data_IF_041386410276
#
_entry.id   IF_041386410276
#
_cell.length_a   1.000
_cell.length_b   1.000
_cell.length_c   1.000
_cell.angle_alpha   90.00
_cell.angle_beta   90.00
_cell.angle_gamma   90.00
#
_symmetry.space_group_name_H-M   'P 1'
#
loop_
_entity.id
_entity.type
_entity.pdbx_description
1 polymer ?
#
# COMPACT_ATOMS: atom_id res chain seq x y z
N UNK A 1 0.74 33.08 -30.48
CA UNK A 1 0.26 32.54 -29.56
C UNK A 1 1.13 30.98 -29.41
N UNK A 2 2.31 30.93 -28.87
CA UNK A 2 3.01 29.74 -27.97
C UNK A 2 2.68 29.33 -26.87
N UNK A 3 1.95 28.29 -26.41
CA UNK A 3 2.18 27.08 -24.99
C UNK A 3 3.08 27.44 -24.29
N UNK A 4 3.00 27.67 -23.06
CA UNK A 4 4.14 27.72 -21.60
C UNK A 4 3.69 26.15 -21.69
N UNK A 5 4.67 25.29 -21.56
CA UNK A 5 4.64 23.91 -21.19
C UNK A 5 4.78 24.60 -19.39
N UNK A 6 4.32 24.06 -18.76
CA UNK A 6 4.45 24.01 -17.43
C UNK A 6 5.59 23.48 -16.73
N UNK A 7 6.90 23.95 -16.30
CA UNK A 7 7.39 23.27 -15.47
C UNK A 7 7.19 22.74 -13.82
N UNK A 8 6.61 21.37 -14.17
CA UNK A 8 6.51 20.72 -12.79
C UNK A 8 7.60 20.41 -11.72
N UNK A 9 7.59 21.34 -11.00
CA UNK A 9 9.18 21.44 -10.31
C UNK A 9 8.79 21.18 -8.82
N UNK A 10 8.90 19.99 -8.21
CA UNK A 10 9.78 19.28 -7.43
C UNK A 10 8.64 19.68 -5.95
N UNK A 11 7.94 18.63 -5.43
CA UNK A 11 6.93 18.42 -4.41
C UNK A 11 8.23 18.39 -3.38
N UNK A 12 8.51 19.38 -2.71
CA UNK A 12 9.90 18.78 -1.21
C UNK A 12 8.62 19.07 -0.03
N UNK A 13 7.52 18.04 0.15
CA UNK A 13 6.80 17.42 0.55
C UNK A 13 6.07 16.13 0.42
N UNK A 14 5.36 15.54 1.81
CA UNK A 14 4.53 14.24 1.58
C UNK A 14 3.06 14.64 0.96
N UNK A 15 2.98 14.47 -0.44
CA UNK A 15 1.43 14.76 -0.99
C UNK A 15 0.78 13.76 -0.41
N UNK A 16 -0.71 14.23 0.33
CA UNK A 16 -1.79 13.44 0.81
C UNK A 16 -2.39 12.98 -0.49
N UNK A 17 -3.00 12.09 -1.01
CA UNK A 17 -3.68 11.53 -1.68
C UNK A 17 -4.96 11.24 -1.85
N UNK A 18 -5.75 11.87 -2.56
CA UNK A 18 -7.57 11.55 -2.69
C UNK A 18 -7.89 10.55 -3.98
N UNK A 19 -8.97 10.13 -4.09
CA UNK A 19 -9.19 9.31 -4.61
C UNK A 19 -9.13 9.37 -6.11
N UNK A 20 -8.99 11.41 -6.83
CA UNK A 20 -8.47 11.13 -7.95
C UNK A 20 -7.30 11.11 -8.58
N UNK A 21 -6.74 10.72 -7.51
CA UNK A 21 -5.33 10.34 -7.85
C UNK A 21 -5.17 9.19 -7.78
N UNK A 22 -5.85 7.76 -7.64
CA UNK A 22 -5.31 6.91 -7.44
C UNK A 22 -5.18 6.13 -8.59
N UNK A 23 -6.02 6.33 -9.61
CA UNK A 23 -6.38 5.78 -11.15
C UNK A 23 -4.96 5.85 -11.33
N UNK A 24 -4.46 7.25 -11.95
CA UNK A 24 -2.89 7.23 -12.67
C UNK A 24 -1.49 6.75 -11.49
N UNK A 25 -1.51 6.15 -10.28
CA UNK A 25 -0.89 5.73 -9.50
C UNK A 25 -0.76 3.98 -10.12
N UNK A 26 -2.33 3.67 -9.54
CA UNK A 26 -2.28 2.28 -9.61
C UNK A 26 -2.05 1.68 -11.28
N UNK A 27 -2.48 2.74 -12.31
CA UNK A 27 -1.59 2.14 -13.97
C UNK A 27 -0.34 2.20 -13.87
N UNK A 28 0.39 3.28 -12.90
CA UNK A 28 2.11 2.79 -12.88
C UNK A 28 2.08 1.35 -11.80
N UNK A 29 1.45 1.19 -11.17
CA UNK A 29 2.17 0.34 -9.97
C UNK A 29 1.99 -1.15 -10.77
N UNK A 30 0.05 -1.33 -11.57
CA UNK A 30 0.15 -2.34 -12.33
C UNK A 30 1.44 -2.79 -13.14
N UNK A 31 2.09 -1.43 -14.15
CA UNK A 31 2.86 -1.21 -15.13
C UNK A 31 4.53 -2.25 -14.59
N UNK A 32 4.49 -1.81 -13.39
CA UNK A 32 5.96 -2.05 -12.53
C UNK A 32 5.66 -3.45 -12.14
N UNK A 33 4.51 -3.95 -11.63
CA UNK A 33 4.41 -5.05 -11.00
C UNK A 33 4.35 -5.98 -12.56
N UNK A 34 3.35 -5.90 -13.55
CA UNK A 34 3.79 -6.70 -15.32
C UNK A 34 5.33 -6.92 -15.33
N UNK A 35 6.31 -5.71 -15.03
CA UNK A 35 7.68 -5.65 -15.85
C UNK A 35 8.28 -6.23 -14.72
N UNK A 36 7.84 -6.76 -13.13
CA UNK A 36 8.51 -7.64 -12.33
C UNK A 36 8.25 -9.24 -12.73
N UNK A 37 6.97 -9.17 -13.23
CA UNK A 37 6.24 -10.79 -14.11
C UNK A 37 7.08 -10.97 -15.13
N UNK A 38 7.65 -10.62 -15.61
CA UNK A 38 8.21 -10.45 -17.18
C UNK A 38 9.46 -11.24 -16.68
N UNK A 39 10.00 -10.62 -15.67
CA UNK A 39 11.56 -10.83 -15.33
C UNK A 39 12.08 -12.22 -15.34
N UNK A 40 12.69 -12.56 -16.27
CA UNK A 40 12.88 -14.68 -16.16
C UNK A 40 14.28 -14.59 -14.45
N UNK A 41 13.29 -15.60 -13.77
CA UNK A 41 14.11 -15.93 -11.97
C UNK A 41 14.99 -17.08 -12.27
N UNK A 42 14.66 -17.94 -13.22
CA UNK A 42 15.56 -18.96 -13.79
C UNK A 42 14.86 -20.30 -12.29
N UNK A 43 14.01 -19.87 -11.50
CA UNK A 43 13.84 -21.06 -10.59
C UNK A 43 12.10 -21.82 -11.14
N UNK A 44 12.19 -21.66 -12.20
CA UNK A 44 10.85 -22.77 -12.65
C UNK A 44 9.69 -22.04 -12.07
N UNK A 45 9.34 -21.40 -10.42
CA UNK A 45 8.52 -21.06 -10.21
C UNK A 45 7.27 -20.42 -11.15
N UNK A 46 5.55 -20.97 -10.82
CA UNK A 46 5.03 -19.56 -11.17
C UNK A 46 4.52 -19.02 -9.98
N UNK A 47 4.54 -17.69 -10.82
CA UNK A 47 4.00 -16.43 -9.93
C UNK A 47 2.91 -16.03 -10.10
N UNK A 48 2.13 -15.48 -8.99
CA UNK A 48 0.64 -15.11 -8.87
C UNK A 48 1.09 -13.30 -8.64
N UNK A 49 -0.07 -12.66 -8.40
CA UNK A 49 -0.51 -11.47 -8.37
C UNK A 49 -1.59 -11.57 -8.30
N UNK A 50 -2.00 -10.14 -7.85
CA UNK A 50 -3.49 -9.68 -7.76
C UNK A 50 -3.09 -8.06 -8.74
N UNK A 51 -3.75 -7.63 -9.32
CA UNK A 51 -3.44 -6.41 -9.99
C UNK A 51 -4.13 -5.15 -9.24
N UNK A 52 -3.05 -4.34 -8.65
CA UNK A 52 -3.65 -3.19 -7.87
C UNK A 52 -4.46 -2.39 -8.64
N UNK A 53 -5.50 -2.39 -8.80
CA UNK A 53 -6.06 -1.28 -9.66
C UNK A 53 -6.93 -0.91 -9.17
N UNK A 54 -7.45 0.29 -9.51
CA UNK A 54 -8.30 1.18 -9.39
C UNK A 54 -9.93 1.18 -8.74
N UNK A 55 -10.31 -0.23 -9.44
CA UNK A 55 -11.48 -0.51 -9.08
C UNK A 55 -11.39 -1.45 -8.03
N UNK A 56 -10.45 -2.77 -7.98
CA UNK A 56 -10.52 -3.04 -6.75
C UNK A 56 -9.99 -2.18 -5.49
N UNK A 57 -9.48 -1.24 -5.40
CA UNK A 57 -9.55 -0.40 -4.16
C UNK A 57 -10.67 0.18 -3.91
N UNK A 58 -11.42 0.75 -5.12
CA UNK A 58 -12.82 1.24 -5.18
C UNK A 58 -13.33 0.26 -4.18
N UNK A 59 -13.55 -1.12 -4.17
CA UNK A 59 -14.12 -1.95 -3.19
C UNK A 59 -13.62 -2.06 -2.21
N UNK A 60 -12.46 -1.56 -1.74
CA UNK A 60 -12.09 -1.68 -0.27
C UNK A 60 -12.49 -0.39 0.38
N UNK A 61 -12.74 0.80 -0.28
CA UNK A 61 -13.38 2.33 -0.07
C UNK A 61 -14.96 1.99 -0.02
N UNK A 62 -15.73 1.34 -1.02
CA UNK A 62 -17.08 1.80 -0.57
C UNK A 62 -17.54 0.74 0.63
N UNK A 63 -16.74 -0.07 1.42
CA UNK A 63 -17.06 -0.65 2.75
C UNK A 63 -16.66 1.05 3.81
N UNK A 64 -15.49 1.01 3.75
CA UNK A 64 -14.91 2.60 4.60
C UNK A 64 -15.55 3.24 4.60
N UNK A 65 -16.51 4.12 3.11
CA UNK A 65 -17.04 4.92 2.97
C UNK A 65 -18.40 5.05 3.44
N UNK A 66 -19.14 3.91 3.36
CA UNK A 66 -20.52 3.14 4.46
C UNK A 66 -20.13 3.56 5.43
N UNK A 67 -19.61 3.06 6.35
CA UNK A 67 -19.03 2.01 8.24
C UNK A 67 -19.09 3.85 8.37
N UNK A 68 -17.95 4.78 7.67
CA UNK A 68 -17.65 6.12 8.23
C UNK A 68 -18.42 7.22 7.68
N UNK A 69 -19.32 7.20 7.30
CA UNK A 69 -20.32 7.59 7.00
C UNK A 69 -21.46 7.44 7.86
N UNK A 70 -21.94 5.54 8.55
CA UNK A 70 -22.54 5.66 9.63
C UNK A 70 -22.15 6.11 10.77
N UNK A 71 -20.97 5.95 11.45
CA UNK A 71 -20.31 6.20 12.51
C UNK A 71 -19.48 7.68 12.77
N UNK A 72 -19.22 8.27 11.83
CA UNK A 72 -18.65 9.38 11.54
C UNK A 72 -20.07 10.73 11.28
N UNK A 73 -20.69 10.55 10.32
CA UNK A 73 -21.55 11.46 9.25
C UNK A 73 -20.78 12.01 8.21
N UNK A 74 -19.88 11.70 7.77
CA UNK A 74 -18.89 11.71 6.86
C UNK A 74 -17.43 10.59 6.32
N UNK A 75 -17.25 11.11 5.38
CA UNK A 75 -16.42 9.85 4.46
C UNK A 75 -14.54 10.46 5.09
N UNK A 76 -13.87 9.74 4.73
CA UNK A 76 -12.05 10.19 4.90
C UNK A 76 -12.09 10.71 3.13
N UNK A 77 -11.56 11.68 3.18
CA UNK A 77 -11.08 12.66 1.69
C UNK A 77 -9.83 11.56 1.33
N UNK A 78 -8.55 11.58 2.67
CA UNK A 78 -7.35 11.02 2.58
C UNK A 78 -7.25 9.49 2.03
N UNK A 79 -7.12 9.06 1.31
CA UNK A 79 -6.65 7.65 0.82
C UNK A 79 -5.43 7.53 0.95
N UNK A 80 -4.63 8.15 1.05
CA UNK A 80 -3.04 7.69 0.69
C UNK A 80 -2.09 9.02 1.13
N UNK A 81 -0.67 8.62 0.81
CA UNK A 81 0.01 9.11 1.10
C UNK A 81 1.16 9.08 -0.30
N UNK A 82 2.23 9.95 -0.67
CA UNK A 82 3.27 9.86 -1.51
C UNK A 82 4.44 10.77 -1.47
N UNK A 83 5.65 10.23 -1.25
CA UNK A 83 6.76 11.49 -1.16
C UNK A 83 7.81 11.32 -2.14
N UNK A 84 8.90 11.73 -2.74
CA UNK A 84 9.76 11.57 -3.06
C UNK A 84 9.43 12.08 -5.20
N UNK A 85 10.40 11.84 -5.62
CA UNK A 85 10.50 11.92 -7.61
C UNK A 85 9.96 10.98 -8.45
N UNK A 86 9.48 11.24 -9.29
CA UNK A 86 8.99 9.71 -10.25
C UNK A 86 10.48 9.30 -10.72
N UNK A 87 10.41 7.76 -10.53
CA UNK A 87 11.17 6.81 -10.21
C UNK A 87 11.97 6.16 -9.02
N UNK A 88 11.92 6.89 -7.85
CA UNK A 88 12.43 6.69 -6.49
C UNK A 88 11.19 7.67 -5.70
N UNK A 89 9.84 7.39 -6.32
CA UNK A 89 9.09 7.56 -4.92
C UNK A 89 8.37 6.33 -4.18
N UNK A 90 7.98 6.61 -3.02
CA UNK A 90 7.34 5.98 -1.67
C UNK A 90 5.98 6.53 -1.93
N UNK A 91 4.80 5.51 -1.81
CA UNK A 91 3.82 5.88 -1.72
C UNK A 91 2.71 4.44 -1.17
N UNK A 92 1.85 4.91 -0.38
CA UNK A 92 0.71 3.83 0.23
C UNK A 92 -0.32 4.33 0.15
N UNK A 93 -1.61 3.45 -0.61
CA UNK A 93 -2.86 3.81 -0.19
C UNK A 93 -3.60 2.77 1.07
N UNK A 94 -4.55 3.42 1.13
CA UNK A 94 -5.11 2.47 2.68
C UNK A 94 -6.80 2.89 3.11
N UNK A 95 -7.20 2.25 3.93
CA UNK A 95 -8.72 1.95 4.24
C UNK A 95 -8.52 1.35 5.83
N UNK A 96 -9.79 2.42 6.38
CA UNK A 96 -10.09 2.20 7.50
C UNK A 96 -10.55 1.17 7.87
N UNK A 97 -10.51 0.18 8.61
CA UNK A 97 -11.86 -0.92 9.16
C UNK A 97 -12.19 -1.07 11.01
N UNK A 98 -13.37 -0.99 11.01
CA UNK A 98 -14.06 -0.58 12.30
C UNK A 98 -14.27 -1.61 12.71
N UNK A 99 -14.03 -2.69 13.44
CA UNK A 99 -14.14 -4.42 14.28
C UNK A 99 -14.92 -3.86 15.48
N UNK A 100 -14.64 -2.93 16.12
CA UNK A 100 -15.53 -2.13 17.42
C UNK A 100 -16.25 -0.94 16.76
N UNK A 101 -16.87 -0.78 18.18
CA UNK A 101 -17.21 0.99 18.15
C UNK A 101 -16.31 2.08 17.95
N UNK A 102 -16.71 3.14 17.95
CA UNK A 102 -15.90 4.32 17.53
C UNK A 102 -15.10 4.58 18.33
N UNK A 103 -15.58 4.57 19.66
CA UNK A 103 -14.50 4.70 20.58
C UNK A 103 -13.55 3.74 21.26
N UNK A 104 -13.60 2.77 20.39
CA UNK A 104 -12.60 0.97 20.80
C UNK A 104 -11.80 1.35 20.10
N UNK A 105 -10.65 1.98 20.38
CA UNK A 105 -9.65 2.47 19.29
C UNK A 105 -8.86 0.89 18.63
N UNK A 106 -8.40 0.63 20.13
CA UNK A 106 -8.00 -0.91 19.76
C UNK A 106 -8.48 -1.98 19.17
N UNK A 107 -9.33 -1.87 18.82
CA UNK A 107 -10.33 -2.49 18.21
C UNK A 107 -10.14 -2.15 16.34
N UNK A 108 -9.90 -0.84 15.88
CA UNK A 108 -10.01 -0.20 14.59
C UNK A 108 -8.90 -0.29 14.35
N UNK A 109 -8.79 -0.43 13.07
CA UNK A 109 -7.09 -0.69 12.19
C UNK A 109 -7.36 0.28 10.90
N UNK A 110 -6.57 0.89 10.39
CA UNK A 110 -6.19 1.39 9.51
C UNK A 110 -5.30 0.83 8.79
N UNK A 111 -5.53 -0.69 7.68
CA UNK A 111 -4.82 -1.10 6.86
C UNK A 111 -4.41 -0.24 5.82
N UNK A 112 -2.63 -0.31 5.60
CA UNK A 112 -2.30 0.07 4.30
C UNK A 112 -2.40 -1.58 3.02
N UNK A 113 -3.08 -0.98 2.41
CA UNK A 113 -4.10 -1.72 1.06
C UNK A 113 -3.11 -2.18 0.47
N UNK A 114 -1.86 -1.20 -0.01
CA UNK A 114 -0.69 -1.20 -0.87
C UNK A 114 0.56 0.05 -0.63
N UNK A 115 1.47 -0.79 -0.42
CA UNK A 115 3.06 0.04 -0.08
C UNK A 115 3.89 0.05 -1.41
N UNK A 116 4.14 0.76 -2.20
CA UNK A 116 5.37 0.86 -3.12
C UNK A 116 6.42 1.84 -2.70
N UNK A 117 7.42 0.64 -3.18
CA UNK A 117 8.66 1.66 -3.02
C UNK A 117 8.99 1.29 -4.61
N UNK A 118 9.34 2.57 -5.27
CA UNK A 118 9.61 2.26 -6.91
C UNK A 118 10.60 1.97 -7.08
N UNK A 119 12.16 2.10 -6.45
CA UNK A 119 13.27 1.59 -6.75
C UNK A 119 13.30 0.01 -6.54
N UNK A 120 12.62 -0.48 -5.87
CA UNK A 120 12.52 -1.54 -5.26
C UNK A 120 11.78 -2.76 -6.75
N UNK A 121 10.30 -2.03 -6.78
CA UNK A 121 9.51 -2.50 -8.17
C UNK A 121 10.56 -2.47 -9.11
N UNK A 122 11.42 -1.75 -9.37
CA UNK A 122 11.89 -1.68 -10.83
C UNK A 122 13.32 -2.45 -10.49
N UNK A 123 13.65 -3.39 -9.56
CA UNK A 123 14.47 -3.84 -9.38
C UNK A 123 15.91 -3.50 -8.27
N UNK A 124 15.99 -2.13 -8.37
CA UNK A 124 17.19 -1.59 -7.53
C UNK A 124 17.06 -1.60 -6.02
N UNK A 125 18.05 -2.01 -5.60
CA UNK A 125 18.42 -1.72 -4.22
C UNK A 125 17.88 -0.02 -3.76
N UNK A 126 16.93 0.28 -2.99
CA UNK A 126 16.89 1.69 -2.73
C UNK A 126 17.64 2.02 -1.42
N UNK A 127 18.33 3.12 -1.50
CA UNK A 127 19.00 3.80 -0.66
C UNK A 127 18.64 3.74 0.78
N UNK A 128 18.93 2.97 2.01
CA UNK A 128 18.35 2.88 3.13
C UNK A 128 17.82 4.00 4.04
N UNK A 129 18.59 5.31 4.31
CA UNK A 129 18.81 5.95 4.41
C UNK A 129 17.27 6.98 4.12
N UNK A 130 17.49 7.16 3.02
CA UNK A 130 16.41 7.98 1.67
C UNK A 130 15.41 6.92 2.07
N UNK A 131 15.28 5.74 2.33
CA UNK A 131 13.75 5.08 2.06
C UNK A 131 13.36 5.04 3.63
N UNK A 132 14.05 5.70 4.34
CA UNK A 132 13.67 5.38 6.01
C UNK A 132 12.88 6.62 6.13
N UNK A 133 13.18 7.44 5.63
CA UNK A 133 12.94 9.12 5.71
C UNK A 133 11.46 8.80 4.67
N UNK A 134 11.53 8.47 3.71
CA UNK A 134 10.50 8.45 2.84
C UNK A 134 9.24 7.60 3.58
N UNK A 135 9.55 6.37 3.61
CA UNK A 135 8.25 5.86 5.30
C UNK A 135 7.98 6.51 6.60
N UNK A 136 8.88 7.12 6.91
CA UNK A 136 8.73 8.04 8.15
C UNK A 136 7.67 9.09 8.04
N UNK A 137 7.88 10.00 6.65
CA UNK A 137 6.64 10.63 5.51
C UNK A 137 5.54 10.32 5.77
N UNK A 138 5.45 9.03 4.58
CA UNK A 138 4.25 8.42 4.67
C UNK A 138 3.57 7.96 5.97
N UNK A 139 4.22 7.33 6.21
CA UNK A 139 3.34 6.63 7.99
C UNK A 139 3.34 7.93 8.91
N UNK A 140 4.37 9.17 9.02
CA UNK A 140 3.29 9.60 9.68
C UNK A 140 2.40 10.51 9.27
N UNK A 141 1.78 10.47 7.59
CA UNK A 141 0.56 10.96 7.16
C UNK A 141 -0.50 9.58 7.57
N UNK A 142 -0.38 8.31 7.60
CA UNK A 142 -0.84 7.29 7.65
C UNK A 142 -1.19 7.32 9.71
N UNK A 143 -0.87 7.48 10.28
CA UNK A 143 -0.71 7.64 11.65
C UNK A 143 -1.49 8.65 12.33
N UNK A 144 -1.87 10.01 11.13
CA UNK A 144 -2.22 11.00 11.81
C UNK A 144 -3.59 10.66 11.24
N UNK A 145 -3.98 9.89 10.17
CA UNK A 145 -5.36 9.36 9.59
C UNK A 145 -6.49 8.52 10.58
N UNK A 146 -5.27 7.27 11.01
CA UNK A 146 -5.81 6.35 11.80
C UNK A 146 -6.17 6.97 13.23
N UNK A 147 -5.16 8.03 13.68
CA UNK A 147 -5.62 8.86 15.15
C UNK A 147 -7.11 9.82 14.88
N UNK A 148 -6.97 10.74 13.50
CA UNK A 148 -8.39 11.45 13.17
C UNK A 148 -9.88 10.47 13.23
N UNK A 149 -9.47 9.36 12.80
CA UNK A 149 -10.28 8.37 12.33
C UNK A 149 -10.87 7.34 13.31
N UNK A 150 -9.95 7.32 14.93
CA UNK A 150 -10.21 6.61 15.86
C UNK A 150 -9.37 4.93 15.78
N UNK A 151 -8.95 4.96 14.59
CA UNK A 151 -8.24 3.86 14.61
C UNK A 151 -6.82 3.78 15.88
N UNK A 152 -6.66 2.55 16.30
CA UNK A 152 -5.25 2.77 17.21
C UNK A 152 -4.33 1.52 16.73
N UNK A 153 -4.56 1.59 15.87
CA UNK A 153 -2.88 0.54 14.70
C UNK A 153 -2.81 0.99 13.41
N UNK A 154 -1.78 1.22 13.18
CA UNK A 154 -2.00 1.18 11.45
C UNK A 154 -0.69 -0.56 11.09
N UNK A 155 -1.62 -1.18 9.87
CA UNK A 155 -0.63 -2.39 9.96
C UNK A 155 -0.46 -2.48 8.20
N UNK A 156 0.70 -2.88 8.04
CA UNK A 156 1.09 -2.79 6.62
C UNK A 156 1.44 -4.90 6.30
N UNK A 157 0.89 -5.44 5.08
CA UNK A 157 1.15 -7.07 4.83
C UNK A 157 1.92 -6.90 4.43
N UNK A 158 2.95 -8.28 4.44
CA UNK A 158 4.18 -8.67 3.97
C UNK A 158 5.25 -7.76 3.00
N UNK A 159 5.86 -7.07 3.88
CA UNK A 159 6.54 -5.80 2.94
C UNK A 159 8.19 -6.40 2.91
N UNK A 160 8.49 -6.03 1.71
CA UNK A 160 10.03 -6.48 1.84
C UNK A 160 11.14 -6.40 3.34
N UNK A 161 12.01 -6.92 2.89
CA UNK A 161 12.71 -7.40 3.84
C UNK A 161 13.51 -5.70 4.27
N UNK A 162 13.62 -4.94 3.03
CA UNK A 162 14.38 -3.42 3.18
C UNK A 162 13.13 -2.87 3.75
N UNK A 163 11.91 -2.79 3.17
CA UNK A 163 10.63 -2.03 3.71
C UNK A 163 10.79 -2.58 5.33
N UNK A 164 10.34 -3.54 5.77
CA UNK A 164 10.27 -4.01 6.59
C UNK A 164 11.46 -3.14 8.12
N UNK A 165 12.60 -3.35 7.60
CA UNK A 165 14.08 -2.43 8.66
C UNK A 165 13.51 -1.56 8.39
N UNK A 166 12.96 -0.93 7.58
CA UNK A 166 12.62 0.85 7.54
C UNK A 166 11.84 0.95 8.39
N UNK A 167 10.52 0.17 8.32
CA UNK A 167 9.67 0.12 8.84
C UNK A 167 9.53 0.15 10.44
N UNK A 168 10.61 -1.10 10.56
CA UNK A 168 11.18 -0.90 12.39
C UNK A 168 11.93 0.23 12.97
N UNK A 169 12.46 0.34 12.23
CA UNK A 169 13.16 2.12 12.29
C UNK A 169 12.39 3.06 12.79
N UNK A 170 11.16 3.65 12.26
CA UNK A 170 9.69 4.52 12.80
C UNK A 170 9.18 4.03 13.29
N UNK A 171 9.21 2.97 13.91
CA UNK A 171 8.85 2.57 15.17
C UNK A 171 7.58 1.41 14.84
N UNK A 172 7.41 0.82 13.94
CA UNK A 172 7.03 -0.43 13.52
C UNK A 172 7.36 -1.41 14.52
N UNK A 173 6.47 -2.52 14.26
CA UNK A 173 6.90 -3.90 15.01
C UNK A 173 6.65 -5.36 14.22
N UNK A 174 7.71 -5.76 13.42
CA UNK A 174 7.27 -7.15 13.26
C UNK A 174 6.60 -7.89 13.46
N UNK A 175 5.38 -8.64 13.03
CA UNK A 175 5.02 -9.67 13.95
C UNK A 175 4.20 -10.97 12.44
N UNK A 176 4.54 -11.89 13.13
CA UNK A 176 4.49 -12.97 12.39
C UNK A 176 2.81 -13.57 12.61
N UNK A 177 2.32 -13.98 11.92
CA UNK A 177 0.60 -14.30 11.83
C UNK A 177 0.27 -15.67 11.15
N UNK A 178 0.14 -16.46 12.49
CA UNK A 178 0.05 -18.00 11.96
C UNK A 178 -1.44 -18.32 11.76
N UNK A 179 -2.70 -17.68 12.60
CA UNK A 179 -3.85 -18.09 12.51
C UNK A 179 -4.59 -17.38 12.07
N UNK A 180 -4.55 -16.50 11.51
CA UNK A 180 -6.00 -15.50 11.00
C UNK A 180 -5.02 -14.71 9.19
N UNK A 181 -6.23 -14.59 8.28
CA UNK A 181 -5.29 -14.20 7.51
C UNK A 181 -4.20 -14.92 6.44
N UNK A 182 -4.99 -15.77 6.11
CA UNK A 182 -3.82 -16.80 5.54
C UNK A 182 -4.42 -16.81 3.96
N UNK A 183 -3.45 -15.81 2.82
CA UNK A 183 -3.85 -15.76 1.30
C UNK A 183 -4.22 -17.40 0.72
N UNK A 184 -5.33 -17.40 0.05
CA UNK A 184 -5.55 -18.82 -0.54
C UNK A 184 -5.92 -18.28 -2.00
N UNK A 185 -5.49 -19.07 -3.23
CA UNK A 185 -5.63 -19.27 -4.37
C UNK A 185 -6.25 -20.71 -4.94
N UNK A 186 -7.48 -20.97 -5.37
CA UNK A 186 -7.15 -22.29 -6.73
C UNK A 186 -6.15 -22.86 -6.98
N UNK A 187 -5.46 -23.55 -6.73
CA UNK A 187 -4.48 -23.65 -7.30
C UNK A 187 -4.84 -24.82 -8.21
N UNK A 188 -4.52 -25.29 -9.29
CA UNK A 188 -5.17 -26.06 -10.36
C UNK A 188 -3.67 -27.22 -11.12
N UNK A 189 -2.39 -26.33 -10.45
CA UNK A 189 -1.51 -27.12 -10.75
C UNK A 189 -1.18 -28.53 -10.44
N UNK A 190 -0.12 -28.62 -10.24
CA UNK A 190 0.35 -29.69 -10.06
C UNK A 190 0.71 -30.02 -8.02
N UNK A 191 0.21 -31.22 -7.00
CA UNK A 191 0.56 -30.97 -6.23
C UNK A 191 1.70 -31.19 -5.54
N UNK A 192 2.18 -30.33 -4.79
CA UNK A 192 3.74 -29.83 -4.33
C UNK A 192 4.49 -29.27 -5.21
N UNK A 193 3.95 -27.82 -6.10
CA UNK A 193 4.64 -27.03 -7.06
C UNK A 193 4.05 -25.66 -5.60
N UNK A 194 5.17 -25.51 -5.37
CA UNK A 194 5.53 -24.09 -4.96
C UNK A 194 5.12 -22.90 -5.82
N UNK A 195 4.51 -21.87 -5.53
CA UNK A 195 4.21 -20.79 -6.20
C UNK A 195 4.39 -19.52 -5.65
N UNK A 196 5.06 -18.44 -6.55
CA UNK A 196 5.44 -17.50 -5.77
C UNK A 196 4.56 -16.24 -5.65
N UNK A 197 3.96 -15.65 -4.66
CA UNK A 197 3.54 -14.51 -4.29
C UNK A 197 4.00 -13.36 -4.53
N UNK A 198 3.41 -12.78 -5.62
CA UNK A 198 4.06 -11.11 -5.38
C UNK A 198 2.91 -10.06 -4.93
N UNK A 199 3.66 -9.29 -4.51
CA UNK A 199 2.82 -8.24 -3.89
C UNK A 199 1.47 -8.67 -3.26
N UNK A 200 1.69 -9.52 -2.38
CA UNK A 200 0.46 -10.21 -1.26
C UNK A 200 0.51 -9.23 -0.19
N UNK A 201 -0.19 -7.92 -0.73
CA UNK A 201 -0.70 -7.11 0.54
C UNK A 201 -1.76 -7.01 1.11
N UNK A 202 -2.42 -6.35 1.48
CA UNK A 202 -4.09 -6.35 2.27
C UNK A 202 -4.64 -5.98 1.44
N UNK A 203 -4.41 -5.49 0.03
CA UNK A 203 -4.94 -5.29 -0.99
C UNK A 203 -5.60 -6.79 -1.50
N UNK A 204 -4.66 -7.64 -1.70
CA UNK A 204 -4.97 -8.54 -1.97
C UNK A 204 -6.21 -10.01 -1.77
N UNK A 205 -6.91 -9.18 -0.39
CA UNK A 205 -7.44 -10.02 0.39
C UNK A 205 -9.53 -9.17 0.33
N UNK A 206 -9.87 -10.11 -0.35
CA UNK A 206 -10.97 -9.58 0.08
C UNK A 206 -12.45 -9.60 1.05
#
# INVERSE_FOLDING_TARGET
>A
PAAAAGEEGSAKGVKRLVTADLKELCEVDEGMLRALMERPRGDGKTRVAIPPDAEHFAWHRAREEFVTQALFGRVPEIRGALVGEVGSRVWAIWTRNFYGKKDELKKNTLYILRLVVEGEMRGGKPDEAVLEKQLADVVGVARAEASEWGCGKVEVWNPSAAVCGALEKVGGTKVEREKEGIASVMWYGKEGEEIEWLANEKYAWC
#
